data_IF_405474207868
#
_entry.id   IF_405474207868
#
_cell.length_a   1.000
_cell.length_b   1.000
_cell.length_c   1.000
_cell.angle_alpha   90.00
_cell.angle_beta   90.00
_cell.angle_gamma   90.00
#
_symmetry.space_group_name_H-M   'P 1'
#
loop_
_entity.id
_entity.type
_entity.pdbx_description
1 polymer ?
#
# COMPACT_ATOMS: atom_id res chain seq x y z
N UNK A 1 -0.29 15.25 -0.71
CA UNK A 1 -1.04 13.80 -0.20
C UNK A 1 -0.98 13.64 0.71
N UNK A 2 -1.94 13.34 1.68
CA UNK A 2 -1.91 13.40 2.97
C UNK A 2 -1.57 11.85 2.97
N UNK A 3 -0.71 11.43 3.73
CA UNK A 3 -0.14 10.09 4.28
C UNK A 3 -1.03 9.98 5.83
N UNK A 4 -1.58 9.23 6.17
CA UNK A 4 -2.25 8.64 7.72
C UNK A 4 -1.52 7.63 7.76
N UNK A 5 -0.18 7.47 8.87
CA UNK A 5 0.01 6.62 9.33
C UNK A 5 0.09 6.17 11.10
N UNK A 6 -0.61 5.14 11.44
CA UNK A 6 -0.74 5.08 12.92
C UNK A 6 -1.51 5.82 13.30
N UNK A 7 -2.33 6.19 13.07
CA UNK A 7 -3.06 7.87 13.70
C UNK A 7 -2.04 8.93 13.39
N UNK A 8 -0.99 9.37 12.84
CA UNK A 8 -0.52 10.25 12.79
C UNK A 8 -0.40 11.06 11.11
N UNK A 9 -0.72 11.97 10.76
CA UNK A 9 -0.59 12.65 9.33
C UNK A 9 0.08 13.65 8.71
N UNK A 10 0.92 13.33 7.68
CA UNK A 10 2.11 14.12 7.24
C UNK A 10 1.58 14.36 5.99
N UNK A 11 1.59 15.48 5.58
CA UNK A 11 1.33 16.24 4.24
C UNK A 11 2.73 16.20 3.21
N UNK A 12 2.95 14.91 2.26
CA UNK A 12 3.59 15.03 1.06
C UNK A 12 3.84 15.74 -0.41
N UNK A 13 4.24 16.50 -0.77
CA UNK A 13 4.03 16.47 -2.33
C UNK A 13 4.47 15.12 -3.58
N UNK A 14 3.64 14.58 -4.38
CA UNK A 14 3.83 13.76 -5.12
C UNK A 14 3.25 14.71 -6.87
N UNK A 15 4.31 14.31 -7.83
CA UNK A 15 4.15 14.85 -9.22
C UNK A 15 4.14 13.85 -9.85
N UNK A 16 2.55 13.36 -10.87
CA UNK A 16 2.81 12.50 -11.90
C UNK A 16 2.62 13.85 -13.56
N UNK A 17 2.91 12.87 -14.59
CA UNK A 17 3.26 13.56 -15.56
C UNK A 17 1.87 13.06 -16.03
N UNK A 18 1.27 14.28 -16.59
CA UNK A 18 -0.43 14.13 -17.28
C UNK A 18 -0.38 12.88 -18.02
N UNK A 19 -1.29 12.00 -18.13
CA UNK A 19 -1.30 11.11 -19.22
C UNK A 19 -1.81 11.73 -20.51
N UNK A 20 -1.80 11.17 -21.63
CA UNK A 20 -2.15 11.85 -22.58
C UNK A 20 -2.92 10.50 -23.38
N UNK A 21 -3.32 10.92 -24.42
CA UNK A 21 -4.91 10.18 -25.14
C UNK A 21 -4.22 8.95 -25.37
N UNK A 22 -2.85 8.49 -25.77
CA UNK A 22 -2.68 7.29 -26.13
C UNK A 22 -2.17 5.68 -24.59
N UNK A 23 -1.69 7.00 -23.48
CA UNK A 23 -1.82 5.97 -22.74
C UNK A 23 -3.22 5.89 -21.54
N UNK A 24 -3.86 7.25 -22.27
CA UNK A 24 -5.27 6.58 -21.39
C UNK A 24 -6.28 5.63 -21.82
N UNK A 25 -5.73 5.42 -23.25
CA UNK A 25 -6.24 4.26 -24.24
C UNK A 25 -5.96 3.07 -23.88
N UNK A 26 -4.64 3.00 -23.67
CA UNK A 26 -3.79 1.73 -23.38
C UNK A 26 -4.20 1.45 -22.01
N UNK A 27 -4.56 1.84 -20.97
CA UNK A 27 -4.74 1.71 -19.29
C UNK A 27 -6.29 1.95 -19.35
N UNK A 28 -7.20 1.85 -20.21
CA UNK A 28 -8.76 1.89 -20.32
C UNK A 28 -9.42 0.47 -19.29
N UNK A 29 -8.85 0.49 -18.68
CA UNK A 29 -8.94 -0.74 -17.56
C UNK A 29 -8.83 0.37 -15.94
N UNK A 30 -10.59 0.54 -15.60
CA UNK A 30 -9.93 1.69 -14.20
C UNK A 30 -9.97 0.81 -13.16
N UNK A 31 -9.72 -0.70 -12.95
CA UNK A 31 -9.20 -1.39 -12.04
C UNK A 31 -8.08 -1.79 -11.85
N UNK A 32 -7.36 -2.29 -13.11
CA UNK A 32 -5.68 -2.56 -13.16
C UNK A 32 -5.30 -1.20 -13.10
N UNK A 33 -5.49 0.07 -13.74
CA UNK A 33 -4.96 1.73 -13.36
C UNK A 33 -5.29 2.00 -12.30
N UNK A 34 -6.23 1.50 -11.28
CA UNK A 34 -6.38 1.81 -9.51
C UNK A 34 -5.62 0.91 -8.66
N UNK A 35 -5.58 -0.05 -9.58
CA UNK A 35 -4.16 -1.28 -8.68
C UNK A 35 -2.88 -0.54 -8.75
N UNK A 36 -2.17 -0.41 -10.22
CA UNK A 36 -1.07 -0.16 -10.34
C UNK A 36 -0.65 0.81 -9.97
N UNK A 37 -1.65 1.66 -9.85
CA UNK A 37 -1.14 3.81 -9.68
C UNK A 37 -1.22 3.10 -8.19
N UNK A 38 -1.62 2.61 -6.89
CA UNK A 38 -1.92 2.57 -5.85
C UNK A 38 -0.52 1.58 -5.54
N UNK A 39 0.18 0.70 -5.96
CA UNK A 39 1.15 -0.03 -5.90
C UNK A 39 2.27 0.99 -5.95
N UNK A 40 2.35 1.90 -6.80
CA UNK A 40 3.63 3.38 -7.31
C UNK A 40 3.67 4.16 -5.89
N UNK A 41 2.34 4.44 -5.17
CA UNK A 41 2.15 5.32 -4.17
C UNK A 41 2.60 4.95 -2.98
N UNK A 42 1.55 3.55 -2.70
CA UNK A 42 1.70 3.22 -1.46
C UNK A 42 2.89 2.63 -1.38
N UNK A 43 4.09 2.17 -2.01
CA UNK A 43 5.31 1.92 -1.98
C UNK A 43 6.19 3.29 -1.38
N UNK A 44 5.87 4.18 -2.26
CA UNK A 44 6.86 5.55 -2.13
C UNK A 44 6.38 6.34 -0.78
N UNK A 45 5.03 5.88 -0.27
CA UNK A 45 4.29 6.42 0.75
C UNK A 45 4.91 5.61 2.30
N UNK A 46 5.15 4.10 2.32
CA UNK A 46 5.67 3.30 2.73
C UNK A 46 7.38 3.76 3.15
N UNK A 47 7.95 4.03 2.13
CA UNK A 47 9.54 4.26 2.12
C UNK A 47 9.60 5.57 3.15
N UNK A 48 9.03 6.94 2.38
CA UNK A 48 8.96 8.11 3.09
C UNK A 48 8.54 8.09 4.78
N UNK A 49 7.55 7.17 5.10
CA UNK A 49 7.36 7.24 6.82
C UNK A 49 7.38 6.26 7.31
N UNK A 50 7.72 5.12 6.57
CA UNK A 50 7.94 3.93 7.76
C UNK A 50 9.27 3.20 7.50
N UNK A 51 10.10 4.09 6.57
CA UNK A 51 11.46 3.58 5.91
C UNK A 51 11.83 2.19 5.51
N UNK A 52 10.72 1.60 5.23
CA UNK A 52 10.51 0.29 4.64
C UNK A 52 10.55 0.43 2.80
N UNK A 53 11.51 -0.65 2.47
CA UNK A 53 11.30 -0.88 0.91
C UNK A 53 10.71 -2.08 0.39
N UNK A 54 10.59 -2.40 -0.30
CA UNK A 54 10.06 -3.62 -1.19
C UNK A 54 11.07 -4.09 -1.33
N UNK A 55 11.25 -5.63 -0.98
CA UNK A 55 12.57 -6.52 -1.12
C UNK A 55 12.17 -7.50 -2.33
N UNK A 56 11.20 -8.00 -2.08
CA UNK A 56 10.57 -9.33 -2.57
C UNK A 56 9.03 -9.23 -3.12
N UNK A 57 8.64 -9.94 -4.05
CA UNK A 57 7.14 -10.05 -4.07
C UNK A 57 6.63 -11.27 -3.50
N UNK A 58 5.62 -10.98 -2.56
CA UNK A 58 4.81 -12.26 -1.67
C UNK A 58 4.25 -13.43 -2.30
N UNK A 59 4.35 -14.43 -1.85
CA UNK A 59 3.96 -15.75 -2.36
C UNK A 59 2.39 -16.13 -2.37
N UNK A 60 1.79 -16.60 -3.18
CA UNK A 60 0.57 -16.70 -2.70
C UNK A 60 -0.15 -17.11 -1.98
N UNK A 61 -1.45 -16.59 -1.37
CA UNK A 61 -2.03 -17.14 0.23
C UNK A 61 -1.34 -16.76 0.77
N UNK A 62 -0.58 -15.49 0.93
CA UNK A 62 0.38 -15.02 2.18
C UNK A 62 -0.67 -13.72 2.46
N UNK A 63 -1.72 -12.84 1.71
CA UNK A 63 -2.38 -11.87 2.05
C UNK A 63 -1.49 -11.05 1.95
N UNK A 64 -0.82 -10.60 1.09
CA UNK A 64 0.42 -10.01 0.65
C UNK A 64 0.52 -9.68 -0.22
N UNK A 65 1.06 -8.52 -0.86
CA UNK A 65 1.72 -8.45 -2.07
C UNK A 65 2.96 -8.55 -2.10
N UNK A 66 3.76 -7.64 -1.04
CA UNK A 66 5.38 -7.75 -0.99
C UNK A 66 5.65 -8.40 0.23
N UNK A 67 7.19 -8.65 0.16
CA UNK A 67 7.81 -8.14 1.23
C UNK A 67 8.44 -6.82 1.61
N UNK A 68 8.43 -6.27 2.72
CA UNK A 68 8.99 -4.76 2.78
C UNK A 68 9.92 -4.71 4.29
N UNK A 69 10.81 -4.57 3.89
CA UNK A 69 12.26 -4.31 4.93
C UNK A 69 12.71 -2.92 5.15
N UNK A 70 13.20 -2.76 6.23
CA UNK A 70 14.15 -1.41 6.61
C UNK A 70 15.33 -1.42 5.51
N UNK A 71 15.26 -0.08 5.07
CA UNK A 71 16.56 0.75 3.68
C UNK A 71 17.65 -0.21 4.66
N UNK A 72 18.46 -0.62 3.58
CA UNK A 72 19.70 -1.36 3.81
C UNK A 72 19.84 -2.74 3.84
N UNK A 73 18.69 -3.44 4.18
CA UNK A 73 18.27 -4.91 4.32
C UNK A 73 18.42 -5.64 3.48
N UNK A 74 19.49 -6.74 3.38
CA UNK A 74 19.73 -7.47 2.27
C UNK A 74 18.32 -8.39 1.93
N UNK A 75 18.16 -8.11 0.17
CA UNK A 75 17.19 -8.53 0.27
C UNK A 75 16.35 -10.17 0.30
N UNK A 76 17.78 -11.13 0.60
CA UNK A 76 17.43 -12.27 0.25
C UNK A 76 17.81 -12.66 1.94
N UNK A 77 17.63 -11.42 3.31
CA UNK A 77 17.40 -11.67 4.49
C UNK A 77 15.67 -11.65 4.69
N UNK A 78 14.86 -12.29 4.80
CA UNK A 78 13.30 -12.50 5.03
C UNK A 78 13.10 -12.29 6.66
N UNK A 79 14.20 -12.21 7.52
CA UNK A 79 13.91 -11.94 9.15
C UNK A 79 13.11 -11.03 9.55
N UNK A 80 13.42 -10.12 9.01
CA UNK A 80 13.27 -8.59 9.53
C UNK A 80 12.05 -7.74 8.28
N UNK A 81 11.31 -8.79 7.66
CA UNK A 81 10.65 -8.28 6.78
C UNK A 81 9.00 -8.51 7.62
N UNK A 82 8.10 -7.27 7.12
CA UNK A 82 7.00 -7.45 6.97
C UNK A 82 6.10 -7.67 5.47
N UNK A 83 5.31 -8.21 5.66
CA UNK A 83 4.03 -7.74 4.69
C UNK A 83 3.86 -6.91 4.88
N UNK A 84 3.35 -6.30 3.33
CA UNK A 84 2.17 -5.41 2.94
C UNK A 84 1.56 -5.80 1.83
N UNK A 85 0.43 -5.50 2.14
CA UNK A 85 -0.94 -5.26 0.99
C UNK A 85 -1.45 -4.46 1.02
N UNK A 86 -1.25 -4.00 -0.61
CA UNK A 86 -2.10 -2.51 -1.18
C UNK A 86 -3.02 -2.55 -1.55
N UNK A 87 -3.92 -1.49 -1.52
CA UNK A 87 -5.11 -1.43 -2.25
C UNK A 87 -5.51 -0.05 -2.66
N UNK A 88 -5.95 -0.20 -4.10
CA UNK A 88 -6.51 1.72 -4.19
C UNK A 88 -7.86 1.83 -4.17
N UNK A 89 -8.36 3.01 -3.91
CA UNK A 89 -9.75 3.21 -4.31
C UNK A 89 -9.91 4.57 -5.05
N UNK A 90 -10.30 4.68 -6.45
CA UNK A 90 -10.45 6.15 -7.15
C UNK A 90 -11.62 6.51 -7.18
N UNK A 91 -12.88 6.25 -6.35
CA UNK A 91 -14.23 7.05 -5.90
C UNK A 91 -14.44 6.88 -4.36
N UNK A 92 -14.93 7.99 -3.97
CA UNK A 92 -15.41 8.41 -2.83
C UNK A 92 -14.58 8.98 -1.86
N UNK A 93 -14.78 9.14 -0.76
CA UNK A 93 -13.91 10.09 0.47
C UNK A 93 -13.26 9.35 1.63
N UNK A 94 -13.05 9.67 2.64
CA UNK A 94 -11.90 9.10 3.88
C UNK A 94 -12.97 7.97 4.32
N UNK A 95 -13.93 8.17 3.98
CA UNK A 95 -15.04 6.86 4.59
C UNK A 95 -14.71 5.73 3.84
N UNK A 96 -14.31 5.79 2.72
CA UNK A 96 -14.57 4.34 1.76
C UNK A 96 -12.17 4.05 1.99
N UNK A 97 -12.13 4.89 1.87
CA UNK A 97 -10.62 5.43 1.89
C UNK A 97 -10.17 4.00 3.69
N UNK A 98 -11.14 4.10 4.77
CA UNK A 98 -11.01 3.79 5.52
C UNK A 98 -11.86 2.45 5.89
N UNK A 99 -12.74 2.48 5.40
CA UNK A 99 -13.47 0.73 5.27
C UNK A 99 -12.86 -0.30 4.21
N UNK A 100 -12.22 0.86 3.61
CA UNK A 100 -10.88 -0.03 2.58
C UNK A 100 -9.96 -0.88 3.12
N UNK A 101 -9.56 0.30 3.82
CA UNK A 101 -7.72 -0.13 5.20
C UNK A 101 -8.77 -1.29 5.89
N UNK A 102 -10.02 -1.30 6.57
CA UNK A 102 -10.50 -2.39 7.70
C UNK A 102 -10.18 -3.89 6.46
N UNK A 103 -10.94 -3.21 5.56
CA UNK A 103 -11.06 -5.00 4.62
C UNK A 103 -9.74 -5.57 4.59
N UNK A 104 -8.72 -4.82 4.12
CA UNK A 104 -7.17 -5.51 3.91
C UNK A 104 -6.47 -5.37 5.20
N UNK A 105 -6.79 -5.10 6.40
CA UNK A 105 -6.41 -5.40 7.57
C UNK A 105 -6.53 -7.20 7.95
N UNK A 106 -8.27 -6.76 8.08
CA UNK A 106 -9.00 -7.99 8.01
C UNK A 106 -8.36 -9.41 7.26
N UNK A 107 -8.56 -8.74 5.71
CA UNK A 107 -7.76 -9.90 4.70
C UNK A 107 -6.08 -10.26 5.30
N UNK A 108 -5.36 -9.29 5.70
CA UNK A 108 -3.47 -9.47 5.64
C UNK A 108 -4.03 -10.34 7.14
N UNK A 109 -4.59 -10.62 7.83
CA UNK A 109 -4.58 -11.24 9.69
C UNK A 109 -4.85 -12.46 8.73
N UNK A 110 -5.60 -13.25 8.52
CA UNK A 110 -6.32 -14.20 7.17
C UNK A 110 -4.72 -14.86 6.68
N UNK A 111 -4.24 -14.18 6.42
CA UNK A 111 -2.72 -14.93 5.88
C UNK A 111 -2.06 -15.84 6.34
N UNK A 112 -1.50 -16.68 5.74
CA UNK A 112 -1.14 -17.87 6.42
C UNK A 112 0.93 -17.63 6.13
N UNK A 113 0.84 -16.81 7.22
CA UNK A 113 2.14 -16.30 7.59
C UNK A 113 2.78 -15.34 9.01
N UNK A 114 3.54 -15.60 9.26
CA UNK A 114 4.09 -15.58 10.95
C UNK A 114 4.88 -13.99 10.88
N UNK A 115 5.05 -13.45 9.89
CA UNK A 115 5.23 -11.73 9.64
C UNK A 115 4.47 -10.80 9.97
N UNK A 116 4.79 -9.63 10.48
CA UNK A 116 4.09 -8.94 11.16
C UNK A 116 3.77 -8.20 9.58
N UNK A 117 2.52 -7.41 9.38
CA UNK A 117 1.95 -7.21 8.01
C UNK A 117 2.00 -5.75 8.31
N UNK A 118 1.60 -5.14 7.14
CA UNK A 118 0.84 -3.59 7.05
C UNK A 118 0.06 -3.64 5.99
N UNK A 119 -1.20 -2.76 6.15
CA UNK A 119 -1.66 -2.66 5.26
C UNK A 119 -1.65 -1.08 4.62
N UNK A 120 -2.00 -0.94 3.20
CA UNK A 120 -2.27 0.53 2.87
C UNK A 120 -2.88 0.80 1.68
N UNK A 121 -3.82 1.65 2.08
CA UNK A 121 -4.99 2.37 0.99
C UNK A 121 -4.65 3.39 0.31
N UNK A 122 -4.34 3.56 -1.04
CA UNK A 122 -4.38 4.93 -1.62
C UNK A 122 -5.38 5.82 -2.56
N UNK A 123 -6.69 6.36 -1.73
CA UNK A 123 -7.52 7.23 -2.76
C UNK A 123 -7.08 8.16 -2.83
N UNK A 124 -7.20 8.08 -4.46
CA UNK A 124 -7.11 8.89 -5.10
C UNK A 124 -7.54 10.16 -5.36
N UNK A 125 -8.63 10.15 -5.15
CA UNK A 125 -9.50 10.94 -5.31
C UNK A 125 -9.70 12.19 -4.19
N UNK A 126 -9.72 11.14 -2.99
CA UNK A 126 -9.45 11.76 -1.25
C UNK A 126 -7.86 12.55 -0.93
N UNK A 127 -6.83 12.41 -2.25
CA UNK A 127 -5.59 12.33 -2.13
C UNK A 127 -4.94 12.00 -0.52
N UNK A 128 -5.60 10.70 -0.11
CA UNK A 128 -4.89 10.45 0.78
C UNK A 128 -4.11 8.96 0.66
N UNK A 129 -3.16 8.65 1.24
CA UNK A 129 -2.77 7.26 1.71
C UNK A 129 -2.91 6.87 3.37
N UNK A 130 -3.45 5.80 3.46
CA UNK A 130 -3.64 5.10 4.68
C UNK A 130 -2.97 4.13 5.19
N UNK A 131 -2.21 4.33 5.95
CA UNK A 131 -1.27 3.10 6.61
C UNK A 131 -1.63 2.37 7.60
N UNK A 132 -1.89 1.49 7.85
CA UNK A 132 -1.41 0.56 9.60
C UNK A 132 -0.78 -0.70 9.57
N UNK A 133 0.36 -0.55 10.79
CA UNK A 133 0.42 -1.93 10.78
C UNK A 133 -0.55 -2.61 11.85
N UNK A 134 -0.49 -3.43 11.36
CA UNK A 134 -1.52 -5.07 11.77
C UNK A 134 -0.82 -5.87 12.46
N UNK A 135 -1.29 -5.43 14.20
CA UNK A 135 -0.97 -6.30 15.03
C UNK A 135 -1.56 -7.62 15.06
N UNK A 136 -0.88 -8.53 15.55
CA UNK A 136 -1.71 -9.66 16.09
C UNK A 136 -3.00 -9.89 17.25
N UNK A 137 -3.14 -8.86 18.06
CA UNK A 137 -3.92 -8.88 19.15
C UNK A 137 -5.06 -9.47 18.16
N UNK A 138 -5.46 -10.22 18.82
CA UNK A 138 -7.04 -10.98 18.72
C UNK A 138 -7.71 -10.23 19.49
#
# INVERSE_FOLDING_TARGET
>A
MDIESNGVTNTHSVEFPKPDSRILNAWANDIDTTEDGAYGVSLAAVEVEEKLIAVRRAETLTGADWYVAPIGTDPDDLESCFRLEVSGVDRGGRSVVNARLQQKIIQTRRGASNLPAIASVVGFKEKTVAIQKVSDEK
#
